data_IF_545529601217
#
_entry.id   IF_545529601217
#
_cell.length_a   1.000
_cell.length_b   1.000
_cell.length_c   1.000
_cell.angle_alpha   90.00
_cell.angle_beta   90.00
_cell.angle_gamma   90.00
#
_symmetry.space_group_name_H-M   'P 1'
#
loop_
_entity.id
_entity.type
_entity.pdbx_description
1 polymer ?
#
# COMPACT_ATOMS: atom_id res chain seq x y z
N UNK A 1 -6.12 34.86 18.67
CA UNK A 1 -5.57 33.82 19.00
C UNK A 1 -6.84 32.50 18.48
N UNK A 2 -8.15 32.64 18.84
CA UNK A 2 -9.50 31.65 18.45
C UNK A 2 -9.82 31.42 16.88
N UNK A 3 -9.32 32.71 15.93
CA UNK A 3 -9.50 32.28 15.10
C UNK A 3 -8.86 31.15 13.77
N UNK A 4 -7.69 30.93 13.97
CA UNK A 4 -6.67 30.00 13.96
C UNK A 4 -6.96 28.90 13.88
N UNK A 5 -7.30 28.21 14.82
CA UNK A 5 -7.89 27.35 15.34
C UNK A 5 -9.41 26.69 14.83
N UNK A 6 -10.19 27.51 14.36
CA UNK A 6 -11.42 27.29 13.45
C UNK A 6 -11.11 26.75 12.21
N UNK A 7 -10.41 27.72 11.48
CA UNK A 7 -9.83 27.50 10.23
C UNK A 7 -9.20 26.11 10.03
N UNK A 8 -8.77 25.61 11.02
CA UNK A 8 -7.44 24.57 10.66
C UNK A 8 -8.85 23.20 10.92
N UNK A 9 -9.61 23.55 11.76
CA UNK A 9 -10.65 22.45 12.07
C UNK A 9 -11.26 22.41 10.96
N UNK A 10 -11.67 23.43 10.65
CA UNK A 10 -12.76 22.84 9.25
C UNK A 10 -12.12 22.60 7.80
N UNK A 11 -10.60 22.90 7.85
CA UNK A 11 -9.92 21.96 6.42
C UNK A 11 -9.43 20.82 6.76
N UNK A 12 -9.16 20.17 8.10
CA UNK A 12 -9.14 18.78 8.40
C UNK A 12 -10.36 17.94 8.12
N UNK A 13 -11.56 18.58 8.34
CA UNK A 13 -12.47 17.69 8.29
C UNK A 13 -12.59 17.85 6.89
N UNK A 14 -12.83 18.93 5.81
CA UNK A 14 -13.10 18.94 4.29
C UNK A 14 -12.34 18.08 3.86
N UNK A 15 -10.86 17.65 4.42
CA UNK A 15 -9.96 16.29 3.78
C UNK A 15 -10.56 15.62 4.12
N UNK A 16 -10.84 15.03 5.41
CA UNK A 16 -11.90 13.95 5.93
C UNK A 16 -12.74 13.47 4.78
N UNK A 17 -13.53 14.44 4.64
CA UNK A 17 -14.68 14.26 3.28
C UNK A 17 -14.24 13.71 2.39
N UNK A 18 -13.25 14.72 1.57
CA UNK A 18 -12.53 14.23 0.53
C UNK A 18 -12.21 12.98 0.45
N UNK A 19 -11.39 12.50 1.33
CA UNK A 19 -10.84 11.22 1.71
C UNK A 19 -11.55 9.89 1.67
N UNK A 20 -12.38 10.04 2.53
CA UNK A 20 -13.65 8.57 2.43
C UNK A 20 -14.79 9.09 1.44
N UNK A 21 -14.84 10.18 0.65
CA UNK A 21 -15.62 10.19 -0.45
C UNK A 21 -14.87 9.42 -1.13
N UNK A 22 -13.70 9.44 -1.89
CA UNK A 22 -12.43 8.64 -2.54
C UNK A 22 -12.50 7.25 -2.30
N UNK A 23 -12.56 6.63 -1.17
CA UNK A 23 -13.35 5.61 -0.87
C UNK A 23 -14.41 4.94 -1.06
N UNK A 24 -15.28 5.29 -0.32
CA UNK A 24 -17.03 5.04 -1.56
C UNK A 24 -16.73 5.16 -2.73
N UNK A 25 -16.20 5.93 -3.60
CA UNK A 25 -16.28 5.66 -4.98
C UNK A 25 -15.44 4.73 -5.61
N UNK A 26 -14.01 4.29 -4.48
CA UNK A 26 -13.28 3.09 -5.50
C UNK A 26 -13.94 1.86 -4.70
N UNK A 27 -14.77 1.89 -4.14
CA UNK A 27 -14.84 1.04 -3.13
C UNK A 27 -16.25 0.23 -3.94
N UNK A 28 -17.19 0.97 -4.24
CA UNK A 28 -18.06 0.78 -5.51
C UNK A 28 -18.20 0.34 -7.08
N UNK A 29 -16.94 1.50 -7.48
CA UNK A 29 -16.09 0.96 -8.68
C UNK A 29 -15.47 -0.32 -8.18
N UNK A 30 -14.64 -0.74 -7.43
CA UNK A 30 -14.97 -2.10 -7.68
C UNK A 30 -15.64 -3.43 -7.54
N UNK A 31 -16.52 -3.03 -6.27
CA UNK A 31 -17.62 -3.73 -6.46
C UNK A 31 -18.15 -3.85 -7.61
N UNK A 32 -18.70 -3.12 -8.45
CA UNK A 32 -19.50 -3.11 -10.08
C UNK A 32 -17.89 -3.34 -10.69
N UNK A 33 -17.29 -3.58 -10.70
CA UNK A 33 -16.08 -3.85 -11.64
C UNK A 33 -16.00 -5.59 -12.19
N UNK A 34 -15.84 -5.84 -13.74
CA UNK A 34 -15.67 -7.32 -14.05
C UNK A 34 -14.69 -7.37 -14.74
N UNK A 35 -13.57 -6.80 -14.08
CA UNK A 35 -12.25 -6.69 -14.54
C UNK A 35 -11.54 -8.08 -14.46
N UNK A 36 -11.15 -9.23 -14.88
CA UNK A 36 -10.72 -10.49 -15.47
C UNK A 36 -8.92 -10.32 -15.02
N UNK A 37 -8.72 -10.67 -13.73
CA UNK A 37 -6.86 -10.35 -13.29
C UNK A 37 -6.39 -10.57 -14.43
N UNK A 38 -6.89 -11.99 -15.37
CA UNK A 38 -5.57 -12.39 -16.20
C UNK A 38 -5.41 -10.88 -17.36
N UNK A 39 -6.39 -10.17 -17.48
CA UNK A 39 -6.25 -9.40 -18.19
C UNK A 39 -4.92 -8.28 -18.25
N UNK A 40 -4.97 -8.14 -16.62
CA UNK A 40 -3.77 -7.12 -16.05
C UNK A 40 -2.28 -7.61 -16.59
N UNK A 41 -2.35 -8.94 -16.82
CA UNK A 41 -0.90 -9.89 -16.85
C UNK A 41 -0.40 -9.60 -18.28
N UNK A 42 -1.60 -9.07 -19.30
CA UNK A 42 -1.08 -9.04 -20.90
C UNK A 42 -1.29 -7.66 -21.10
N UNK A 43 -0.31 -6.73 -20.75
CA UNK A 43 -0.32 -5.47 -21.68
C UNK A 43 0.00 -6.09 -22.89
N UNK A 44 -0.20 -4.61 -23.88
CA UNK A 44 -0.04 -5.01 -25.31
C UNK A 44 1.73 -4.98 -25.63
N UNK A 45 2.24 -4.00 -24.86
CA UNK A 45 3.66 -3.83 -25.10
C UNK A 45 4.27 -3.73 -23.74
N UNK A 46 4.72 -5.24 -23.21
CA UNK A 46 5.19 -5.27 -21.68
C UNK A 46 6.58 -4.57 -21.59
N UNK A 47 6.77 -3.66 -20.46
CA UNK A 47 8.07 -3.43 -20.22
C UNK A 47 7.62 -3.77 -19.00
N UNK A 48 9.44 -3.26 -18.08
CA UNK A 48 9.63 -3.11 -17.06
C UNK A 48 9.44 -4.55 -15.77
N UNK A 49 9.87 -5.21 -14.29
CA UNK A 49 9.40 -5.90 -13.98
C UNK A 49 8.08 -6.02 -13.46
N UNK A 50 7.59 -7.18 -13.47
CA UNK A 50 6.11 -7.72 -12.70
C UNK A 50 5.69 -6.62 -11.60
N UNK A 51 4.68 -6.46 -10.93
CA UNK A 51 4.17 -5.43 -10.19
C UNK A 51 3.23 -6.22 -9.58
N UNK A 52 3.70 -6.41 -8.17
CA UNK A 52 2.38 -7.27 -7.41
C UNK A 52 1.87 -6.08 -6.39
N UNK A 53 0.62 -5.96 -6.47
CA UNK A 53 -0.23 -4.82 -5.95
C UNK A 53 -0.66 -5.72 -4.48
N UNK A 54 -0.27 -5.15 -3.18
CA UNK A 54 -1.12 -4.88 -2.17
C UNK A 54 -1.87 -4.06 -1.58
N UNK A 55 -3.33 -4.53 -1.08
CA UNK A 55 -4.23 -3.79 -0.66
C UNK A 55 -3.97 -3.74 0.81
N UNK A 56 -4.74 -2.49 1.47
CA UNK A 56 -4.80 -1.91 2.71
C UNK A 56 -5.72 -2.97 3.68
N UNK A 57 -6.34 -3.12 4.72
CA UNK A 57 -7.40 -3.44 5.37
C UNK A 57 -8.48 -3.67 5.32
N UNK A 58 -9.56 -4.07 5.09
CA UNK A 58 -10.72 -3.87 4.47
C UNK A 58 -10.91 -3.68 2.96
N UNK A 59 -9.78 -3.77 2.16
CA UNK A 59 -9.56 -3.45 0.47
C UNK A 59 -9.12 -5.32 0.44
N UNK A 60 -10.03 -4.67 -0.61
CA UNK A 60 -10.07 -6.38 -2.16
C UNK A 60 -8.96 -5.50 -3.23
N UNK A 61 -8.34 -6.02 -4.10
CA UNK A 61 -7.57 -5.78 -4.87
C UNK A 61 -8.11 -5.21 -5.77
N UNK A 62 -9.60 -4.83 -6.10
CA UNK A 62 -9.95 -4.02 -6.67
C UNK A 62 -10.29 -2.78 -6.16
N UNK A 63 -10.11 -2.70 -5.30
CA UNK A 63 -9.85 -0.91 -4.57
C UNK A 63 -8.24 -0.49 -5.09
N UNK A 64 -7.20 -1.40 -5.61
CA UNK A 64 -6.00 -0.19 -6.33
C UNK A 64 -6.64 -1.11 -8.00
N UNK A 65 -7.25 -1.24 -8.44
CA UNK A 65 -8.01 -1.47 -9.72
C UNK A 65 -7.32 -0.10 -10.54
N UNK A 66 -8.12 1.04 -10.05
CA UNK A 66 -7.41 2.29 -10.81
C UNK A 66 -5.84 2.72 -10.70
N UNK A 67 -5.25 1.86 -10.20
CA UNK A 67 -3.74 2.31 -10.32
C UNK A 67 -3.42 0.88 -10.91
N UNK A 68 -3.92 -0.30 -10.79
CA UNK A 68 -4.06 -1.60 -11.64
C UNK A 68 -3.66 -1.04 -13.16
N UNK A 69 -4.49 -0.48 -13.72
CA UNK A 69 -5.41 -0.11 -14.72
C UNK A 69 -4.01 1.18 -15.48
N UNK A 70 -4.20 1.74 -14.46
CA UNK A 70 -2.71 2.81 -15.29
C UNK A 70 -1.46 2.27 -15.23
N UNK A 71 -1.32 1.24 -14.20
CA UNK A 71 0.38 0.48 -14.97
C UNK A 71 0.06 -0.36 -16.03
N UNK A 72 -0.94 -0.97 -15.97
CA UNK A 72 -1.13 -1.82 -17.67
C UNK A 72 -0.96 -1.06 -18.52
N UNK A 73 -1.93 0.28 -18.87
CA UNK A 73 -1.94 0.94 -19.93
C UNK A 73 -0.21 1.45 -20.11
N UNK A 74 0.30 1.51 -18.97
CA UNK A 74 1.88 2.02 -19.48
C UNK A 74 2.59 0.39 -20.10
N UNK A 75 1.99 0.06 -19.93
CA UNK A 75 2.83 -1.88 -20.20
C UNK A 75 3.45 -2.16 -18.98
N UNK A 76 2.94 -2.29 -18.27
CA UNK A 76 3.41 -3.32 -17.22
C UNK A 76 2.74 -4.04 -16.65
N UNK A 77 3.38 -5.21 -16.37
CA UNK A 77 2.55 -6.62 -16.33
C UNK A 77 1.77 -6.77 -14.29
N UNK A 78 0.63 -6.13 -14.23
CA UNK A 78 0.37 -6.10 -13.12
C UNK A 78 -0.74 -7.28 -11.94
N UNK A 79 0.29 -7.75 -11.01
CA UNK A 79 -0.77 -9.07 -10.92
C UNK A 79 -1.05 -8.87 -9.64
N UNK A 80 -2.48 -9.27 -8.85
CA UNK A 80 -3.01 -8.66 -8.14
C UNK A 80 -3.53 -10.14 -7.50
N UNK A 81 -3.67 -10.32 -5.75
CA UNK A 81 -4.00 -10.98 -5.32
C UNK A 81 -5.21 -11.66 -4.64
N UNK A 82 -6.39 -12.19 -5.06
CA UNK A 82 -7.72 -12.69 -4.97
C UNK A 82 -7.67 -13.16 -3.53
N UNK A 83 -6.72 -14.12 -3.21
CA UNK A 83 -6.71 -14.71 -2.22
C UNK A 83 -6.69 -13.69 -0.83
N UNK A 84 -5.92 -13.00 -0.58
CA UNK A 84 -5.87 -11.62 0.60
C UNK A 84 -7.74 -11.34 0.36
N UNK A 85 -8.55 -11.79 0.13
CA UNK A 85 -9.99 -11.26 0.13
C UNK A 85 -10.09 -9.63 0.46
N UNK A 86 -10.55 -9.49 1.61
CA UNK A 86 -10.76 -8.05 2.07
C UNK A 86 -9.63 -7.55 3.14
N UNK A 87 -8.49 -8.53 3.04
CA UNK A 87 -6.91 -8.42 3.51
C UNK A 87 -7.15 -8.32 5.57
N UNK A 88 -8.19 -8.93 5.35
CA UNK A 88 -8.35 -8.59 7.21
C UNK A 88 -8.06 -9.67 7.79
N UNK A 89 -7.30 -10.86 7.47
CA UNK A 89 -6.27 -12.08 8.25
C UNK A 89 -4.97 -11.16 8.95
N UNK A 90 -4.39 -12.09 9.81
CA UNK A 90 -2.80 -11.66 10.15
C UNK A 90 -1.85 -11.14 9.21
N UNK A 91 -1.28 -10.18 9.56
CA UNK A 91 0.26 -9.72 8.37
C UNK A 91 0.61 -10.56 8.03
N UNK A 92 1.41 -11.68 8.94
CA UNK A 92 2.15 -12.90 8.17
C UNK A 92 1.63 -14.04 7.62
N UNK A 93 -0.04 -14.36 7.65
CA UNK A 93 -0.83 -14.69 6.92
C UNK A 93 -0.74 -14.02 4.95
N UNK A 94 -1.02 -12.74 4.78
CA UNK A 94 -0.67 -12.21 3.92
C UNK A 94 0.59 -12.23 3.21
N UNK A 95 1.41 -12.15 4.39
CA UNK A 95 3.20 -12.27 3.45
C UNK A 95 3.13 -13.51 3.29
N UNK A 96 2.80 -14.74 3.84
CA UNK A 96 2.97 -16.49 3.14
C UNK A 96 2.26 -16.48 1.81
N UNK A 97 0.40 -15.79 1.93
CA UNK A 97 0.12 -15.64 0.25
C UNK A 97 0.73 -15.32 -0.94
N UNK A 98 1.83 -14.12 -0.24
CA UNK A 98 2.24 -12.74 -1.53
C UNK A 98 3.76 -14.04 -1.64
N UNK A 99 4.31 -14.90 -1.02
CA UNK A 99 5.58 -15.49 -1.41
C UNK A 99 5.07 -16.66 -1.80
N UNK A 100 3.94 -17.57 -1.15
CA UNK A 100 3.25 -18.73 -2.31
C UNK A 100 2.87 -18.65 -3.89
N UNK A 101 2.44 -16.99 -3.90
CA UNK A 101 1.95 -16.17 -5.25
C UNK A 101 3.01 -16.65 -5.95
N UNK A 102 4.10 -15.44 -5.64
CA UNK A 102 5.59 -15.42 -6.17
C UNK A 102 6.20 -16.72 -6.76
N UNK A 103 6.29 -17.61 -5.80
CA UNK A 103 6.85 -19.04 -5.88
C UNK A 103 6.14 -20.01 -7.31
N UNK A 104 4.90 -19.69 -7.35
CA UNK A 104 4.00 -20.62 -7.84
C UNK A 104 4.17 -20.00 -9.29
N UNK A 105 4.02 -18.84 -9.69
CA UNK A 105 3.78 -18.22 -10.77
C UNK A 105 5.59 -17.67 -11.26
N UNK A 106 6.66 -18.02 -11.10
CA UNK A 106 7.75 -18.25 -10.70
C UNK A 106 8.16 -17.07 -11.70
N UNK A 107 7.76 -15.37 -10.38
CA UNK A 107 7.95 -14.79 -10.90
C UNK A 107 9.89 -14.00 -10.14
N UNK A 108 10.38 -12.96 -10.79
CA UNK A 108 11.57 -12.50 -10.68
C UNK A 108 11.80 -11.30 -10.44
N UNK A 109 12.36 -10.56 -10.03
CA UNK A 109 13.21 -8.90 -9.76
C UNK A 109 11.08 -8.16 -9.76
N UNK A 110 10.86 -8.76 -8.65
CA UNK A 110 8.63 -8.24 -8.53
C UNK A 110 9.18 -7.01 -7.88
N UNK A 111 8.60 -6.05 -8.18
CA UNK A 111 8.27 -4.74 -7.34
C UNK A 111 6.97 -4.82 -6.61
N UNK A 112 7.09 -4.43 -5.08
CA UNK A 112 5.88 -4.40 -4.87
C UNK A 112 5.20 -3.19 -4.95
N UNK A 113 3.57 -2.95 -4.77
CA UNK A 113 3.32 -1.77 -5.25
C UNK A 113 2.17 -1.80 -3.70
N UNK A 114 2.00 -1.04 -2.34
CA UNK A 114 1.30 -1.54 -1.31
C UNK A 114 0.71 -0.37 -1.02
N UNK A 115 0.03 -0.48 -0.52
CA UNK A 115 -0.93 -0.04 0.03
C UNK A 115 -1.40 0.19 1.86
N UNK A 116 -1.06 1.11 3.22
CA UNK A 116 -1.33 1.19 4.16
C UNK A 116 -0.89 -0.21 4.96
N UNK A 117 -1.88 -1.33 5.04
CA UNK A 117 -1.64 -2.65 5.87
C UNK A 117 -0.46 -3.67 4.71
N UNK A 118 -0.77 -3.37 3.53
CA UNK A 118 -0.08 -3.92 2.52
C UNK A 118 1.66 -3.51 2.54
N UNK A 119 1.97 -2.59 3.13
CA UNK A 119 3.24 -2.07 3.29
C UNK A 119 4.04 -3.15 4.28
N UNK A 120 3.20 -3.53 5.33
CA UNK A 120 3.80 -4.63 6.35
C UNK A 120 3.56 -6.10 5.82
N UNK A 121 2.62 -6.24 4.95
CA UNK A 121 2.67 -7.62 4.15
C UNK A 121 4.04 -7.88 3.59
N UNK A 122 3.91 -6.53 2.58
CA UNK A 122 5.52 -6.37 1.44
C UNK A 122 6.77 -6.52 2.44
N UNK A 123 7.10 -5.73 3.29
CA UNK A 123 8.04 -6.21 3.99
C UNK A 123 8.71 -7.10 4.91
N UNK A 124 7.34 -7.71 5.16
CA UNK A 124 7.42 -9.34 6.54
C UNK A 124 8.14 -9.71 5.38
N UNK A 125 7.11 -10.01 4.11
CA UNK A 125 7.44 -11.08 2.89
C UNK A 125 8.93 -11.02 2.51
N UNK A 126 9.40 -9.91 2.34
CA UNK A 126 10.85 -9.34 1.86
C UNK A 126 11.74 -10.03 2.75
N UNK A 127 11.39 -10.12 4.33
CA UNK A 127 11.84 -10.75 5.05
C UNK A 127 12.11 -12.08 5.59
N UNK A 128 10.80 -12.89 4.82
CA UNK A 128 10.74 -14.08 6.01
C UNK A 128 10.35 -15.35 4.66
N UNK A 129 9.21 -14.75 3.93
CA UNK A 129 8.97 -15.66 2.58
C UNK A 129 9.17 -15.50 1.01
N UNK A 130 10.60 -15.08 1.43
CA UNK A 130 11.87 -14.57 -0.02
C UNK A 130 12.86 -15.36 -0.19
N UNK A 131 12.95 -16.57 0.15
CA UNK A 131 14.21 -17.37 0.05
C UNK A 131 14.85 -17.27 -1.21
N UNK A 132 14.70 -17.10 -2.67
CA UNK A 132 15.70 -16.88 -3.95
C UNK A 132 15.35 -15.08 -4.22
N UNK A 133 15.60 -14.31 -3.58
CA UNK A 133 15.60 -12.81 -3.67
C UNK A 133 14.54 -12.69 -4.73
N UNK A 134 13.21 -12.83 -4.87
CA UNK A 134 12.34 -12.29 -6.02
C UNK A 134 11.43 -10.93 -5.96
N UNK A 135 11.55 -10.45 -4.82
CA UNK A 135 10.92 -9.18 -4.38
C UNK A 135 12.08 -8.57 -4.44
N UNK A 136 12.51 -7.21 -5.79
CA UNK A 136 13.38 -6.91 -5.51
C UNK A 136 13.47 -5.48 -4.88
N UNK A 137 11.89 -4.99 -4.74
CA UNK A 137 11.43 -3.63 -4.11
C UNK A 137 10.53 -3.27 -3.84
N UNK A 138 9.64 -2.01 -3.25
CA UNK A 138 8.80 -2.06 -2.61
C UNK A 138 8.29 -0.54 -3.18
N UNK A 139 7.19 0.22 -3.69
CA UNK A 139 6.86 1.38 -2.93
C UNK A 139 5.68 1.29 -2.00
N UNK A 140 5.73 1.60 -1.07
CA UNK A 140 4.61 1.93 0.45
C UNK A 140 3.73 2.77 0.63
N UNK A 141 2.83 3.48 -0.11
CA UNK A 141 1.85 4.12 0.32
C UNK A 141 1.69 4.02 1.52
N UNK A 142 0.86 5.09 2.70
CA UNK A 142 0.66 5.08 3.68
C UNK A 142 0.82 4.15 4.41
N UNK A 143 1.64 3.59 4.98
CA UNK A 143 1.69 2.44 5.39
C UNK A 143 2.26 2.49 6.70
N UNK A 144 1.46 2.39 7.79
CA UNK A 144 1.16 2.32 9.40
C UNK A 144 2.70 1.52 9.94
N UNK A 145 4.05 2.08 9.65
CA UNK A 145 5.44 1.30 10.12
C UNK A 145 5.94 0.88 11.28
N UNK A 146 5.50 2.14 12.19
CA UNK A 146 5.29 2.30 13.50
C UNK A 146 3.86 2.18 14.37
N UNK A 147 3.31 1.58 13.77
CA UNK A 147 1.95 1.38 13.84
C UNK A 147 0.66 2.72 14.01
N UNK A 148 -0.47 2.84 14.39
CA UNK A 148 -1.37 3.69 14.61
C UNK A 148 -1.36 4.12 16.05
N UNK A 149 -1.27 4.86 16.68
CA UNK A 149 -2.06 5.38 18.42
C UNK A 149 -3.81 5.15 18.31
N UNK A 150 -4.11 5.60 16.83
CA UNK A 150 -5.37 4.60 17.13
C UNK A 150 -6.30 3.60 16.88
N UNK A 151 -5.24 2.69 16.17
CA UNK A 151 -5.35 1.08 16.58
C UNK A 151 -6.15 0.56 17.89
N UNK A 152 -5.68 1.16 18.85
CA UNK A 152 -6.11 0.40 20.59
C UNK A 152 -7.98 0.64 20.72
N UNK A 153 -8.21 1.89 19.90
CA UNK A 153 -9.51 1.88 20.12
C UNK A 153 -10.55 1.44 19.59
N UNK A 154 -10.25 0.13 18.42
CA UNK A 154 -11.09 -0.33 17.70
C UNK A 154 -11.06 -1.59 18.07
N UNK A 155 -12.32 -2.06 18.06
CA UNK A 155 -13.10 -3.42 18.41
C UNK A 155 -12.61 -4.22 17.59
N UNK A 156 -12.38 -3.98 16.56
CA UNK A 156 -12.03 -5.26 14.73
C UNK A 156 -10.24 -5.40 15.19
N UNK A 157 -10.37 -7.13 15.64
CA UNK A 157 -8.63 -7.58 15.68
C UNK A 157 -7.76 -6.56 14.72
N UNK A 158 -8.13 -7.38 13.22
CA UNK A 158 -7.73 -6.66 11.88
C UNK A 158 -7.14 -5.14 12.19
N UNK A 159 -8.20 -4.33 12.96
CA UNK A 159 -7.31 -3.21 12.88
C UNK A 159 -6.42 -2.88 14.78
N UNK A 160 -6.92 -3.54 15.40
CA UNK A 160 -6.09 -3.32 17.15
C UNK A 160 -4.63 -3.69 16.21
N UNK A 161 -4.18 -4.82 15.40
CA UNK A 161 -2.79 -5.64 15.05
C UNK A 161 -2.31 -4.28 14.39
N UNK A 162 -2.23 -2.93 14.17
CA UNK A 162 -1.80 -2.04 14.12
C UNK A 162 -1.34 -1.09 15.37
N UNK A 163 -1.70 -1.65 16.05
CA UNK A 163 -1.44 -0.71 17.62
C UNK A 163 0.47 -0.66 17.60
N UNK A 164 0.60 0.10 18.39
CA UNK A 164 2.30 0.68 18.30
C UNK A 164 3.24 -0.73 19.33
N UNK A 165 2.42 -1.01 19.77
CA UNK A 165 2.84 -2.33 21.15
C UNK A 165 2.35 -3.44 20.42
N UNK A 166 1.79 -3.71 18.98
CA UNK A 166 1.95 -4.80 18.94
C UNK A 166 3.10 -5.72 17.90
N UNK A 167 3.22 -7.11 18.70
CA UNK A 167 4.10 -7.71 18.65
C UNK A 167 4.60 -7.81 17.30
N UNK A 168 3.99 -7.71 15.89
CA UNK A 168 4.14 -7.69 14.44
C UNK A 168 4.63 -6.22 14.37
N UNK A 169 4.28 -5.23 14.69
CA UNK A 169 4.80 -3.94 14.40
C UNK A 169 5.68 -3.48 14.96
N UNK A 170 6.14 -3.74 16.32
CA UNK A 170 7.69 -3.87 17.20
C UNK A 170 8.87 -4.53 16.10
N UNK A 171 8.52 -6.05 15.95
CA UNK A 171 9.28 -6.88 15.29
C UNK A 171 9.88 -6.52 14.32
N UNK A 172 8.69 -5.84 13.18
CA UNK A 172 8.81 -5.50 11.34
C UNK A 172 9.84 -3.97 12.13
N UNK A 173 9.13 -2.81 13.21
CA UNK A 173 10.66 -1.94 13.34
C UNK A 173 11.75 -2.35 13.62
N UNK A 174 12.05 -3.49 13.88
CA UNK A 174 13.53 -3.73 14.65
C UNK A 174 14.79 -3.84 13.27
N UNK A 175 13.11 -4.60 12.57
CA UNK A 175 14.36 -5.33 11.27
C UNK A 175 14.21 -3.89 10.06
N UNK A 176 15.83 -4.26 9.51
CA UNK A 176 16.05 -2.60 8.56
C UNK A 176 16.48 -2.93 7.88
N UNK A 177 16.74 -4.35 7.83
CA UNK A 177 17.50 -5.08 6.58
C UNK A 177 17.12 -5.25 5.19
N UNK A 178 15.94 -4.65 5.03
CA UNK A 178 15.06 -4.90 3.75
C UNK A 178 14.79 -3.04 3.38
N UNK A 179 15.16 -2.39 4.31
CA UNK A 179 14.18 -0.86 4.40
C UNK A 179 15.14 0.04 3.37
N UNK A 180 15.96 -0.71 2.66
CA UNK A 180 16.69 0.17 1.30
C UNK A 180 16.02 -0.04 0.08
N UNK A 181 15.82 -0.81 0.28
CA UNK A 181 15.00 -1.63 -1.10
C UNK A 181 13.40 -0.70 -0.88
N UNK A 182 13.26 -0.40 0.13
CA UNK A 182 11.48 0.71 0.04
C UNK A 182 11.74 1.65 -0.22
N UNK A 183 10.71 2.30 -0.70
CA UNK A 183 10.05 3.44 -0.89
C UNK A 183 8.87 3.95 -0.22
N UNK A 184 9.03 5.03 0.94
CA UNK A 184 7.83 5.29 1.93
C UNK A 184 7.42 6.61 1.25
N UNK A 185 6.06 6.66 0.75
CA UNK A 185 5.15 7.34 -0.23
C UNK A 185 4.32 8.06 0.54
N UNK A 186 3.86 8.84 1.39
CA UNK A 186 3.11 8.99 2.35
C UNK A 186 2.49 10.86 2.14
N UNK A 187 1.16 11.17 2.58
CA UNK A 187 0.70 12.28 2.88
C UNK A 187 1.23 12.53 4.11
N UNK A 188 1.50 14.41 3.82
CA UNK A 188 2.16 15.17 4.71
C UNK A 188 0.84 15.03 6.07
N UNK A 189 -0.06 14.65 5.60
CA UNK A 189 -1.42 14.62 6.92
C UNK A 189 -2.56 13.74 6.31
N UNK A 190 -2.11 12.59 7.13
CA UNK A 190 -3.09 10.98 7.27
C UNK A 190 -3.51 10.94 8.40
N UNK A 191 -5.11 11.04 8.49
CA UNK A 191 -6.05 11.03 10.16
C UNK A 191 -5.83 9.49 10.75
N UNK A 192 -5.41 8.26 10.06
CA UNK A 192 -5.28 7.09 10.20
C UNK A 192 -4.04 6.72 11.11
N UNK A 193 -2.84 7.62 10.38
CA UNK A 193 -1.73 7.58 10.89
C UNK A 193 -1.03 8.84 11.30
N UNK A 194 -1.39 9.65 12.01
CA UNK A 194 -1.31 10.47 12.45
C UNK A 194 0.52 10.58 12.98
N UNK A 195 1.05 9.64 13.24
CA UNK A 195 2.78 9.60 13.21
C UNK A 195 3.34 9.75 12.04
N UNK A 196 2.67 9.58 10.94
CA UNK A 196 3.07 9.49 9.56
C UNK A 196 3.65 7.77 9.09
N UNK A 197 4.45 7.73 8.20
CA UNK A 197 4.62 6.13 7.37
C UNK A 197 6.49 6.55 7.07
N UNK A 198 6.90 7.27 8.12
CA UNK A 198 8.39 7.30 7.75
C UNK A 198 9.23 5.97 8.32
N UNK A 199 10.12 5.10 7.93
CA UNK A 199 10.92 4.01 7.39
C UNK A 199 12.91 4.49 7.57
N UNK A 200 12.83 4.19 8.70
CA UNK A 200 14.35 4.29 8.74
C UNK A 200 15.14 3.69 7.79
N UNK A 201 15.92 4.09 7.27
CA UNK A 201 16.94 3.85 6.36
C UNK A 201 16.66 3.26 4.99
N UNK A 202 14.81 3.83 4.69
CA UNK A 202 14.13 3.65 3.72
C UNK A 202 14.26 4.84 2.48
N UNK A 203 13.66 5.21 1.50
CA UNK A 203 13.97 6.36 0.51
C UNK A 203 12.38 6.94 1.08
N UNK A 204 11.95 8.11 1.32
CA UNK A 204 10.91 9.09 1.77
C UNK A 204 10.46 9.71 0.48
N UNK A 205 9.62 9.87 0.50
CA UNK A 205 8.35 10.72 -0.55
C UNK A 205 7.48 11.00 0.13
N UNK A 206 7.33 12.29 0.50
CA UNK A 206 6.22 12.94 1.03
C UNK A 206 5.41 13.93 0.28
N UNK A 207 3.77 13.51 -0.02
CA UNK A 207 2.81 14.20 -0.79
C UNK A 207 2.32 15.40 -0.31
N UNK A 208 2.11 16.41 -1.39
CA UNK A 208 0.83 16.78 -0.71
C UNK A 208 -0.61 16.73 -0.67
N UNK A 209 -0.67 15.50 -0.62
CA UNK A 209 -2.36 15.07 -1.20
C UNK A 209 -2.30 15.13 0.27
N UNK A 210 -3.82 15.52 0.65
CA UNK A 210 -3.95 15.01 2.11
C UNK A 210 -5.02 13.89 2.07
N UNK A 211 -5.01 13.00 3.28
CA UNK A 211 -5.62 11.77 3.49
C UNK A 211 -4.64 10.72 3.64
N UNK A 212 -5.21 9.52 3.85
CA UNK A 212 -5.12 8.28 3.60
C UNK A 212 -5.47 7.41 2.55
N UNK A 213 -6.24 7.59 1.62
CA UNK A 213 -6.27 7.11 0.47
C UNK A 213 -5.62 8.18 -0.54
N UNK A 214 -6.88 9.39 -0.29
CA UNK A 214 -6.02 10.08 -1.62
C UNK A 214 -4.95 10.07 -2.72
N UNK A 215 -3.93 9.66 -1.56
CA UNK A 215 -2.30 9.88 -2.18
C UNK A 215 -2.51 9.02 -3.27
N UNK A 216 -3.23 7.55 -3.25
CA UNK A 216 -3.04 6.91 -4.56
C UNK A 216 -3.46 6.81 -5.65
N UNK A 217 -4.04 8.66 -5.91
CA UNK A 217 -4.50 9.24 -7.04
C UNK A 217 -3.96 10.34 -7.22
N UNK A 218 -2.38 10.26 -6.57
CA UNK A 218 -1.54 11.83 -6.42
C UNK A 218 -0.98 11.52 -7.81
N UNK A 219 -0.53 12.41 -8.92
CA UNK A 219 -0.08 12.39 -9.96
C UNK A 219 1.52 12.28 -10.16
N UNK A 220 1.72 12.51 -8.90
CA UNK A 220 3.29 12.54 -8.45
C UNK A 220 3.48 11.41 -7.94
N UNK A 221 2.92 10.54 -6.97
CA UNK A 221 2.82 9.04 -6.80
C UNK A 221 2.98 8.57 -8.18
N UNK A 222 1.98 9.10 -9.18
CA UNK A 222 2.17 7.83 -10.13
C UNK A 222 3.02 8.16 -11.37
N UNK A 223 3.81 9.76 -11.45
CA UNK A 223 4.78 9.46 -12.16
C UNK A 223 5.62 8.65 -11.48
N UNK A 224 6.28 8.94 -10.14
CA UNK A 224 7.31 8.05 -9.09
C UNK A 224 6.94 6.62 -9.60
N UNK A 225 6.05 5.86 -10.06
CA UNK A 225 5.84 4.75 -10.09
C UNK A 225 6.28 4.70 -11.57
N UNK A 226 5.67 5.18 -12.54
CA UNK A 226 5.88 4.88 -13.66
C UNK A 226 7.57 5.01 -13.94
N UNK A 227 8.46 6.05 -13.36
CA UNK A 227 9.79 6.33 -13.64
C UNK A 227 10.25 4.93 -13.05
N UNK A 228 9.95 4.60 -11.78
CA UNK A 228 10.81 3.47 -11.33
C UNK A 228 10.83 2.01 -11.88
N UNK A 229 9.59 1.93 -12.40
CA UNK A 229 9.46 0.98 -13.63
C UNK A 229 9.87 0.95 -15.07
N UNK A 230 10.24 1.70 -15.70
CA UNK A 230 10.83 2.35 -17.32
C UNK A 230 12.17 2.21 -16.83
N UNK A 231 12.95 2.22 -15.30
CA UNK A 231 14.12 2.51 -15.76
C UNK A 231 14.50 1.31 -15.16
N UNK A 232 14.51 -0.05 -15.35
CA UNK A 232 14.85 -1.21 -15.03
C UNK A 232 15.18 -1.98 -16.73
#
# INVERSE_FOLDING_TARGET
MAGMSGTRALQTTWWRVQDYAAVLRWQVAGALSRTDPAQLLRPAHPVGPPVVLLPGVYESWHFLLPLAMLLHEHGVRVHVLPDLGTNRRPVASGAAVLGRYVAEHDLRDVVLVAHSKGGLIGKLAMLREDPDSRLASMIAVNTPFAGSVYARWFLAPSVRAFAPSDATIVALGAEITVNHRITSVYSFWDPHIPAGSALDGAQEVVLDTPGHFRPLADPRLHALLLERLAVS
#
